data_IF_764032429949
#
_entry.id   IF_764032429949
#
_cell.length_a   1.000
_cell.length_b   1.000
_cell.length_c   1.000
_cell.angle_alpha   90.00
_cell.angle_beta   90.00
_cell.angle_gamma   90.00
#
_symmetry.space_group_name_H-M   'P 1'
#
loop_
_entity.id
_entity.type
_entity.pdbx_description
1 polymer ?
#
# COMPACT_ATOMS: atom_id res chain seq x y z
N UNK A 1 6.13 -8.12 12.86
CA UNK A 1 5.77 -6.64 12.67
C UNK A 1 7.53 -6.19 11.77
N UNK A 2 8.63 -6.65 12.05
CA UNK A 2 9.66 -5.99 11.56
C UNK A 2 9.16 -6.04 9.65
N UNK A 3 8.39 -6.49 8.98
CA UNK A 3 7.99 -6.76 8.03
C UNK A 3 7.06 -5.59 7.64
N UNK A 4 6.30 -5.01 8.22
CA UNK A 4 5.44 -3.97 8.23
C UNK A 4 6.07 -3.08 7.96
N UNK A 5 6.35 -2.78 8.80
CA UNK A 5 7.18 -1.55 9.19
C UNK A 5 8.56 -1.26 8.12
N UNK A 6 9.32 -2.55 8.00
CA UNK A 6 10.31 -2.04 6.84
C UNK A 6 9.68 -1.56 5.33
N UNK A 7 8.02 -2.45 5.12
CA UNK A 7 7.32 -1.50 4.00
C UNK A 7 6.82 -0.24 4.36
N UNK A 8 6.68 -0.18 5.24
CA UNK A 8 6.41 1.73 5.59
C UNK A 8 7.82 2.33 5.17
N UNK A 9 8.67 2.19 5.99
CA UNK A 9 9.98 2.77 5.73
C UNK A 9 10.40 3.44 4.08
N UNK A 10 10.22 1.56 3.40
CA UNK A 10 10.14 1.53 1.70
C UNK A 10 9.24 2.40 1.06
N UNK A 11 8.37 2.22 2.05
CA UNK A 11 7.08 3.45 0.86
C UNK A 11 7.57 4.84 0.95
N UNK A 12 7.81 5.20 1.98
CA UNK A 12 7.96 6.81 2.18
C UNK A 12 9.50 7.09 1.54
N UNK A 13 10.39 6.74 1.62
CA UNK A 13 11.01 5.91 0.67
C UNK A 13 11.37 6.41 -0.91
N UNK A 14 10.33 5.72 -0.96
CA UNK A 14 9.95 5.50 -2.55
C UNK A 14 9.78 6.80 -3.14
N UNK A 15 8.59 7.57 -2.03
CA UNK A 15 7.85 8.61 -2.22
C UNK A 15 8.88 9.94 -2.71
N UNK A 16 9.71 10.15 -1.40
CA UNK A 16 10.91 11.09 -1.59
C UNK A 16 11.63 11.37 -2.39
N UNK A 17 11.96 9.91 -3.39
CA UNK A 17 12.90 9.71 -4.27
C UNK A 17 11.80 10.10 -5.83
N UNK A 18 10.70 9.59 -5.71
CA UNK A 18 9.70 9.87 -7.30
C UNK A 18 9.74 11.70 -7.26
N UNK A 19 9.74 12.15 -5.89
CA UNK A 19 9.44 13.93 -5.93
C UNK A 19 11.29 14.26 -6.20
N UNK A 20 11.89 14.17 -5.94
CA UNK A 20 13.17 14.25 -6.34
C UNK A 20 13.65 14.18 -7.33
N UNK A 21 13.10 13.12 -8.02
CA UNK A 21 13.31 12.61 -9.61
C UNK A 21 12.21 13.65 -10.64
N UNK A 22 11.49 14.31 -9.87
CA UNK A 22 10.52 15.24 -10.89
C UNK A 22 11.46 16.50 -10.99
N UNK A 23 12.00 17.30 -9.76
CA UNK A 23 12.83 18.30 -9.96
C UNK A 23 13.71 18.55 -9.84
N UNK A 24 14.66 17.30 -10.87
CA UNK A 24 16.21 17.95 -10.86
C UNK A 24 16.76 17.79 -12.63
N UNK A 25 15.08 17.25 -13.37
CA UNK A 25 15.49 17.37 -14.53
C UNK A 25 16.79 16.62 -15.37
N UNK A 26 17.53 15.90 -14.50
CA UNK A 26 19.01 14.88 -15.14
C UNK A 26 18.26 13.48 -14.92
N UNK A 27 18.55 13.48 -16.67
CA UNK A 27 17.67 11.71 -16.81
C UNK A 27 18.94 10.97 -16.79
N UNK A 28 19.98 10.59 -16.15
CA UNK A 28 21.27 9.81 -15.74
C UNK A 28 21.24 9.03 -14.57
N UNK A 29 21.07 7.55 -15.18
CA UNK A 29 21.14 6.70 -13.58
C UNK A 29 19.97 6.71 -13.03
N UNK A 30 19.02 7.25 -12.70
CA UNK A 30 17.73 7.04 -12.17
C UNK A 30 16.86 5.53 -12.09
N UNK A 31 17.28 4.78 -11.17
CA UNK A 31 16.70 2.96 -10.77
C UNK A 31 15.16 3.33 -10.56
N UNK A 32 14.77 2.99 -11.62
CA UNK A 32 13.10 3.13 -10.92
C UNK A 32 13.18 2.19 -9.75
N UNK A 33 12.30 2.59 -8.43
CA UNK A 33 11.84 1.53 -7.13
C UNK A 33 9.96 1.46 -7.54
N UNK A 34 10.51 -0.12 -7.76
CA UNK A 34 8.68 -0.81 -7.63
C UNK A 34 8.16 -0.92 -6.66
N UNK A 35 6.99 -0.83 -6.46
CA UNK A 35 6.04 -0.67 -4.87
C UNK A 35 5.65 -2.42 -4.35
N UNK A 36 6.77 -2.61 -2.92
CA UNK A 36 6.54 -4.09 -2.79
C UNK A 36 5.29 -3.77 -1.69
N UNK A 37 4.31 -4.84 -2.52
CA UNK A 37 2.62 -5.30 -1.94
C UNK A 37 2.89 -6.22 -0.92
N UNK A 38 2.14 -6.44 0.53
CA UNK A 38 2.53 -7.28 1.56
C UNK A 38 1.19 -8.32 1.43
N UNK A 39 1.21 -9.43 1.80
CA UNK A 39 0.32 -10.16 2.12
C UNK A 39 0.53 -10.91 3.25
N UNK A 40 -0.43 -10.54 4.05
CA UNK A 40 -0.82 -10.78 5.49
C UNK A 40 -1.43 -12.36 5.63
N UNK A 41 -0.98 -13.62 6.40
CA UNK A 41 -1.52 -14.44 6.44
C UNK A 41 -1.72 -14.89 7.65
N UNK A 42 -2.59 -16.00 8.08
CA UNK A 42 -2.89 -15.81 9.24
C UNK A 42 -4.70 -16.49 9.96
N UNK A 43 -4.42 -17.20 10.74
CA UNK A 43 -6.02 -17.31 11.35
C UNK A 43 -7.11 -16.19 11.64
N UNK A 44 -8.44 -16.41 11.85
CA UNK A 44 -9.10 -15.57 11.86
C UNK A 44 -8.48 -14.99 13.23
N UNK A 45 -8.93 -13.44 13.83
CA UNK A 45 -9.00 -13.08 15.20
C UNK A 45 -7.52 -12.71 15.53
N UNK A 46 -6.30 -12.81 14.92
CA UNK A 46 -5.05 -12.66 15.23
C UNK A 46 -4.78 -11.31 14.73
N UNK A 47 -5.59 -10.52 14.82
CA UNK A 47 -5.32 -8.89 14.46
C UNK A 47 -4.51 -7.96 13.40
N UNK A 48 -5.11 -8.98 12.04
CA UNK A 48 -4.70 -8.45 11.09
C UNK A 48 -4.94 -6.85 10.46
N UNK A 49 -6.08 -7.27 10.56
CA UNK A 49 -7.15 -5.70 10.37
C UNK A 49 -6.81 -5.07 10.90
N UNK A 50 -6.81 -4.98 12.66
CA UNK A 50 -6.39 -4.23 13.70
C UNK A 50 -4.78 -3.69 13.71
N UNK A 51 -3.67 -4.45 12.96
CA UNK A 51 -2.59 -4.60 12.72
C UNK A 51 -2.02 -3.00 11.23
N UNK A 52 -3.14 -3.33 10.21
CA UNK A 52 -3.32 -2.32 9.64
C UNK A 52 -3.64 -0.95 9.50
N UNK A 53 -5.29 -1.14 10.33
CA UNK A 53 -5.57 0.47 10.86
C UNK A 53 -5.03 0.94 12.05
N UNK A 54 -4.27 0.70 12.99
CA UNK A 54 -3.53 0.99 13.98
C UNK A 54 -2.05 1.85 13.22
N UNK A 55 -1.45 0.61 12.39
CA UNK A 55 -0.56 1.37 11.72
C UNK A 55 -0.89 2.56 11.07
N UNK A 56 -1.79 2.79 10.32
CA UNK A 56 -2.08 3.58 9.59
C UNK A 56 -2.51 4.88 10.49
N UNK A 57 -3.05 5.11 11.46
CA UNK A 57 -3.29 5.96 12.95
C UNK A 57 -1.76 6.88 13.16
N UNK A 58 -0.96 5.31 13.23
CA UNK A 58 0.47 5.96 13.76
C UNK A 58 1.08 6.58 13.19
N UNK A 59 1.22 6.49 11.77
CA UNK A 59 1.93 6.67 10.78
C UNK A 59 1.49 8.41 10.01
N UNK A 60 -0.32 8.42 10.14
CA UNK A 60 -0.93 9.31 9.88
C UNK A 60 -1.21 9.74 8.36
N UNK A 61 -1.61 8.54 7.35
CA UNK A 61 -1.85 8.35 6.37
C UNK A 61 -3.35 7.89 6.26
N UNK A 62 -3.75 8.59 5.14
CA UNK A 62 -5.14 8.05 4.55
C UNK A 62 -5.21 6.26 4.01
N UNK A 63 -5.84 5.61 4.90
CA UNK A 63 -6.29 4.44 4.84
C UNK A 63 -7.62 3.50 4.49
N UNK A 64 -8.05 3.16 3.39
CA UNK A 64 -9.22 2.48 2.87
C UNK A 64 -8.68 1.13 3.25
N UNK A 65 -9.83 0.42 3.63
CA UNK A 65 -10.57 -0.77 3.94
C UNK A 65 -11.36 -1.57 2.76
N UNK A 66 -10.98 -2.84 2.25
CA UNK A 66 -12.29 -3.38 1.54
C UNK A 66 -11.96 -4.97 1.33
N UNK A 67 -12.92 -5.17 0.91
CA UNK A 67 -13.61 -6.82 1.23
C UNK A 67 -13.51 -7.54 0.19
N UNK A 68 -12.35 -8.25 -0.16
CA UNK A 68 -11.65 -8.87 -1.94
C UNK A 68 -13.45 -9.58 -2.17
N UNK A 69 -14.30 -10.06 -1.34
CA UNK A 69 -15.28 -11.04 -1.68
C UNK A 69 -16.46 -10.17 -1.56
N UNK A 70 -17.08 -9.09 -2.10
CA UNK A 70 -17.49 -8.30 -2.84
C UNK A 70 -17.50 -8.18 -3.89
N UNK A 71 -16.35 -8.11 -4.48
CA UNK A 71 -15.24 -7.70 -5.64
C UNK A 71 -15.72 -8.81 -6.50
N UNK A 72 -16.32 -8.17 -7.75
CA UNK A 72 -16.72 -9.27 -8.85
C UNK A 72 -16.17 -8.68 -10.31
N UNK A 73 -16.37 -9.53 -11.06
CA UNK A 73 -15.01 -9.11 -12.41
C UNK A 73 -16.05 -8.12 -13.06
N UNK A 74 -14.78 -7.59 -13.90
CA UNK A 74 -16.19 -5.96 -14.56
C UNK A 74 -16.99 -6.59 -15.27
N UNK A 75 -18.28 -5.60 -15.24
CA UNK A 75 -19.26 -6.26 -16.13
C UNK A 75 -20.47 -7.63 -15.50
N UNK A 76 -19.97 -8.05 -14.42
CA UNK A 76 -21.03 -8.73 -13.90
C UNK A 76 -21.08 -7.99 -12.47
N UNK A 77 -22.77 -8.15 -11.93
CA UNK A 77 -23.63 -7.92 -10.66
C UNK A 77 -22.02 -7.72 -9.70
N UNK A 78 -21.58 -6.51 -8.93
CA UNK A 78 -21.22 -6.31 -7.55
C UNK A 78 -20.34 -4.80 -7.83
N UNK A 79 -19.94 -4.62 -7.05
CA UNK A 79 -18.76 -3.27 -6.76
C UNK A 79 -17.55 -3.56 -7.53
N UNK A 80 -17.60 -2.02 -8.31
CA UNK A 80 -15.89 -2.71 -9.06
C UNK A 80 -14.71 -1.77 -8.34
N UNK A 81 -13.61 -2.23 -8.43
CA UNK A 81 -12.87 -2.08 -8.42
C UNK A 81 -11.81 -0.36 -7.98
N UNK A 82 -12.37 0.24 -8.87
CA UNK A 82 -12.59 1.85 -9.07
C UNK A 82 -13.13 1.97 -7.65
N UNK A 83 -14.37 2.33 -7.17
CA UNK A 83 -15.12 2.86 -5.94
C UNK A 83 -14.69 2.43 -5.17
N UNK A 84 -13.03 1.97 -4.75
CA UNK A 84 -12.83 1.66 -3.08
C UNK A 84 -11.50 2.57 -2.76
#
# INVERSE_FOLDING_TARGET
KETLSVAVYNHYKRLVHDVDNLSTGIEQDKVKIDKSNILLLGPSGTGKTLLASTLAEIVGVPFAVADATTLTQAGYVGDDVETI
#
